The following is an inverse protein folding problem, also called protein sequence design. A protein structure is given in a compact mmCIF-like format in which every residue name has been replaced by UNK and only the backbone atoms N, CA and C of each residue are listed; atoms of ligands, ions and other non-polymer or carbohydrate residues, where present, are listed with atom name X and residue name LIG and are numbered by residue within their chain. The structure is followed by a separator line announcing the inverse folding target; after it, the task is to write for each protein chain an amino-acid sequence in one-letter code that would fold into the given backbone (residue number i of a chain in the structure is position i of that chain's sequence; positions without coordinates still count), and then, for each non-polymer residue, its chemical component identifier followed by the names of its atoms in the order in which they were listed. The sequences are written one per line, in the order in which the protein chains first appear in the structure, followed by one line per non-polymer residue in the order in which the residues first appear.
data_IF_757087715273
#
_entry.id   IF_757087715273
#
_cell.length_a   1.000
_cell.length_b   1.000
_cell.length_c   1.000
_cell.angle_alpha   90.00
_cell.angle_beta   90.00
_cell.angle_gamma   90.00
#
_symmetry.space_group_name_H-M   'P 1'
#
loop_
_entity.id
_entity.type
_entity.pdbx_description
1 polymer ?
#
# COMPACT_ATOMS: atom_id res chain seq x y z
N UNK A 1 0.38 17.59 -0.93
CA UNK A 1 1.70 17.37 -0.58
C UNK A 1 2.11 18.06 0.62
N UNK A 2 3.11 18.26 1.42
CA UNK A 2 3.57 18.87 2.43
C UNK A 2 4.33 20.11 1.71
N UNK A 3 4.43 20.46 1.10
CA UNK A 3 4.82 21.48 0.33
C UNK A 3 3.93 22.34 -0.79
N UNK A 4 3.10 21.57 -0.91
CA UNK A 4 1.57 22.65 -1.51
C UNK A 4 2.00 22.54 -2.90
N UNK A 5 3.07 22.15 -3.45
CA UNK A 5 3.50 21.85 -5.14
C UNK A 5 3.29 19.93 -5.79
N UNK A 6 3.54 19.88 -7.09
CA UNK A 6 3.34 18.33 -7.68
C UNK A 6 4.76 17.94 -7.33
N UNK A 7 6.21 18.09 -6.66
CA UNK A 7 6.85 17.14 -6.65
C UNK A 7 7.72 17.63 -5.68
N UNK A 8 8.79 17.18 -5.17
CA UNK A 8 9.51 17.54 -3.63
C UNK A 8 8.72 17.14 -2.78
N UNK A 9 7.60 17.01 -2.23
CA UNK A 9 6.72 17.18 -1.29
C UNK A 9 6.89 15.76 -0.56
N UNK A 10 6.42 15.90 0.95
CA UNK A 10 6.33 14.10 1.26
C UNK A 10 4.28 14.37 1.07
N UNK A 11 4.00 12.92 1.39
CA UNK A 11 2.54 12.70 2.18
C UNK A 11 2.42 13.20 3.04
N UNK A 12 1.13 13.88 3.51
CA UNK A 12 0.52 14.44 5.36
C UNK A 12 -0.09 13.38 5.47
N UNK A 13 0.52 12.99 6.63
CA UNK A 13 0.26 12.07 7.43
C UNK A 13 -1.62 12.87 7.78
N UNK A 14 -2.76 11.89 7.95
CA UNK A 14 -3.67 11.71 8.53
C UNK A 14 -4.82 12.36 7.19
N UNK A 15 -4.08 12.21 6.25
CA UNK A 15 -4.71 12.91 4.59
C UNK A 15 -5.07 11.10 3.93
N UNK A 16 -4.47 9.71 4.12
CA UNK A 16 -4.91 8.82 3.73
C UNK A 16 -6.10 8.09 3.50
N UNK A 17 -7.13 8.61 4.17
CA UNK A 17 -8.51 8.39 3.91
C UNK A 17 -9.11 9.35 2.73
N UNK A 18 -8.61 10.50 2.77
CA UNK A 18 -9.01 11.87 1.21
C UNK A 18 -8.40 11.35 0.21
N UNK A 19 -6.89 10.57 0.31
CA UNK A 19 -6.63 10.33 -0.88
C UNK A 19 -7.01 9.11 -1.25
N UNK A 20 -7.02 7.73 -0.63
CA UNK A 20 -7.64 6.67 -0.79
C UNK A 20 -9.11 6.92 -1.60
N UNK A 21 -9.61 7.89 -1.00
CA UNK A 21 -10.98 8.34 -1.95
C UNK A 21 -10.99 8.76 -3.08
N UNK A 22 -10.26 9.40 -3.39
CA UNK A 22 -9.71 10.16 -4.98
C UNK A 22 -9.14 8.87 -5.87
N UNK A 23 -8.77 8.21 -5.83
CA UNK A 23 -7.75 7.28 -5.94
C UNK A 23 -9.17 6.38 -6.67
N UNK A 24 -10.12 5.79 -5.70
CA UNK A 24 -10.95 4.98 -5.96
C UNK A 24 -12.46 5.15 -6.71
N UNK A 25 -12.69 7.16 -6.36
CA UNK A 25 -13.61 7.36 -7.86
C UNK A 25 -12.91 7.44 -9.02
N UNK A 26 -11.16 7.48 -9.22
CA UNK A 26 -10.64 7.30 -10.18
C UNK A 26 -11.50 6.13 -11.35
N UNK A 27 -11.10 5.47 -10.47
CA UNK A 27 -11.30 3.55 -10.71
C UNK A 27 -12.67 3.70 -11.30
N UNK A 28 -13.39 3.77 -10.12
CA UNK A 28 -15.09 3.44 -10.41
C UNK A 28 -15.57 4.46 -11.44
N UNK A 29 -14.95 5.74 -11.90
CA UNK A 29 -15.69 6.87 -12.69
C UNK A 29 -14.87 5.62 -14.49
N UNK A 30 -13.71 5.55 -14.30
CA UNK A 30 -13.13 4.97 -15.75
C UNK A 30 -13.97 3.23 -15.87
N UNK A 31 -14.34 2.88 -14.88
CA UNK A 31 -15.13 1.18 -14.82
C UNK A 31 -16.52 1.85 -15.37
N UNK A 32 -17.21 2.66 -15.05
CA UNK A 32 -17.93 3.59 -15.18
C UNK A 32 -18.52 3.49 -17.07
N UNK A 33 -16.89 4.20 -18.14
CA UNK A 33 -17.20 4.53 -19.17
C UNK A 33 -16.48 2.61 -20.03
N UNK A 34 -16.86 1.48 -19.11
CA UNK A 34 -16.32 0.33 -19.80
C UNK A 34 -14.85 0.30 -19.67
N UNK A 35 -14.32 0.76 -19.01
CA UNK A 35 -12.58 0.35 -19.02
C UNK A 35 -12.11 -0.26 -17.85
N UNK A 36 -11.96 -1.19 -18.03
CA UNK A 36 -11.67 -2.49 -16.93
C UNK A 36 -10.26 -1.92 -15.99
N UNK A 37 -10.39 -1.58 -14.81
CA UNK A 37 -8.90 -1.49 -14.44
C UNK A 37 -9.08 -2.41 -13.01
N UNK A 38 -7.92 -3.11 -13.18
CA UNK A 38 -8.34 -4.99 -12.26
C UNK A 38 -6.89 -4.23 -11.07
N UNK A 39 -6.15 -3.55 -11.41
CA UNK A 39 -4.83 -3.24 -10.25
C UNK A 39 -4.69 -1.54 -10.25
N UNK A 40 -4.05 -1.17 -8.99
CA UNK A 40 -3.63 0.45 -8.99
C UNK A 40 -2.23 0.02 -7.61
N UNK A 41 -1.16 1.05 -8.32
CA UNK A 41 -0.49 1.15 -7.92
C UNK A 41 -0.38 2.92 -7.33
N UNK A 42 -1.01 2.99 -5.52
CA UNK A 42 -1.15 4.29 -5.66
C UNK A 42 0.73 5.19 -5.38
N UNK A 43 1.24 4.28 -5.43
CA UNK A 43 2.45 5.65 -4.99
C UNK A 43 3.46 4.89 -6.40
N UNK A 44 4.78 6.04 -6.48
CA UNK A 44 5.44 5.29 -7.47
C UNK A 44 6.39 6.18 -6.94
N UNK A 45 8.02 5.50 -6.53
CA UNK A 45 9.23 5.07 -6.19
C UNK A 45 9.10 6.17 -5.08
N UNK A 46 8.13 5.71 -3.83
CA UNK A 46 7.90 6.35 -2.79
C UNK A 46 9.14 6.86 -1.69
N UNK A 47 10.33 6.23 -1.76
CA UNK A 47 11.18 7.02 -1.78
C UNK A 47 11.83 7.94 -2.19
N UNK A 48 11.84 8.67 -3.10
CA UNK A 48 12.07 9.57 -3.61
C UNK A 48 11.01 10.78 -3.90
N UNK A 49 11.48 11.86 -3.82
CA UNK A 49 10.73 13.21 -3.35
C UNK A 49 10.80 13.53 -4.76
N UNK A 50 11.15 13.45 -5.65
CA UNK A 50 11.87 14.70 -7.26
C UNK A 50 11.39 15.43 -6.76
N UNK A 51 12.54 16.24 -5.98
CA UNK A 51 12.80 17.05 -5.71
C UNK A 51 13.38 18.50 -6.58
N UNK A 52 14.27 17.78 -7.42
CA UNK A 52 14.71 18.64 -9.17
C UNK A 52 13.32 18.52 -9.76
N UNK A 53 12.44 18.57 -9.69
CA UNK A 53 10.57 18.85 -10.28
C UNK A 53 10.82 18.76 -11.52
N UNK A 54 11.95 17.99 -12.50
CA UNK A 54 11.34 17.25 -13.61
C UNK A 54 10.64 16.34 -13.59
N UNK A 55 10.35 15.89 -12.98
CA UNK A 55 8.91 15.07 -12.63
C UNK A 55 7.99 15.34 -11.73
N UNK A 56 6.96 15.10 -11.50
CA UNK A 56 5.67 14.97 -10.43
C UNK A 56 6.31 13.93 -10.01
N UNK A 57 6.33 13.72 -8.38
CA UNK A 57 6.33 12.89 -7.15
C UNK A 57 6.27 13.24 -5.62
N UNK A 58 5.93 12.36 -5.17
CA UNK A 58 5.97 12.42 -3.11
C UNK A 58 6.92 11.31 -2.57
N UNK A 59 7.76 11.53 -1.92
CA UNK A 59 7.92 10.38 -0.96
C UNK A 59 6.96 10.26 0.08
N UNK A 60 7.13 8.91 0.80
CA UNK A 60 6.16 8.02 1.70
C UNK A 60 7.31 7.81 2.16
N UNK A 61 7.34 8.32 3.20
CA UNK A 61 8.41 6.96 4.28
C UNK A 61 7.86 5.75 4.40
N UNK A 62 8.82 4.60 4.56
CA UNK A 62 8.59 3.25 4.65
C UNK A 62 7.29 3.20 5.67
N UNK A 63 7.47 3.97 7.14
CA UNK A 63 6.51 3.61 7.84
C UNK A 63 4.66 3.97 7.25
N UNK A 64 4.87 5.09 7.07
CA UNK A 64 3.56 5.91 6.42
C UNK A 64 2.99 4.70 5.20
N UNK A 65 4.08 4.08 4.48
CA UNK A 65 3.49 3.51 3.39
C UNK A 65 2.01 2.40 3.45
N UNK A 66 2.55 1.75 4.35
CA UNK A 66 0.87 0.82 4.47
C UNK A 66 -0.46 1.46 5.22
N UNK A 67 0.08 2.80 5.54
CA UNK A 67 -1.75 4.02 6.13
C UNK A 67 -2.10 3.87 5.03
N UNK A 68 -1.10 4.56 3.76
CA UNK A 68 -1.61 4.87 2.69
C UNK A 68 -2.24 3.76 1.83
N UNK A 69 -1.48 2.59 2.00
CA UNK A 69 -2.37 0.90 1.35
C UNK A 69 -3.73 1.10 1.60
N UNK A 70 -3.57 0.95 3.16
CA UNK A 70 -4.97 1.01 4.21
C UNK A 70 -5.88 1.99 3.56
N UNK A 71 -5.90 3.32 3.36
CA UNK A 71 -6.95 3.96 3.05
C UNK A 71 -7.78 4.12 1.87
N UNK A 72 -6.61 3.48 0.62
CA UNK A 72 -7.19 3.12 -0.86
C UNK A 72 -7.44 1.86 -0.51
N UNK A 73 -7.32 1.19 0.18
CA UNK A 73 -8.07 -0.42 0.29
C UNK A 73 -9.58 -0.31 1.24
N UNK A 74 -9.45 0.47 1.95
CA UNK A 74 -10.63 1.09 2.77
C UNK A 74 -12.16 2.19 1.77
N UNK A 75 -11.27 2.79 1.04
CA UNK A 75 -12.10 3.59 0.21
C UNK A 75 -12.69 2.01 -1.37
N UNK A 76 -11.72 1.46 -1.41
CA UNK A 76 -12.57 0.65 -2.33
C UNK A 76 -12.82 -0.15 -2.00
N UNK A 77 -13.28 -0.89 -0.40
CA UNK A 77 -14.33 -1.27 -0.04
C UNK A 77 -15.59 -0.96 0.13
N UNK A 78 -15.73 0.76 0.95
CA UNK A 78 -16.89 1.56 0.57
C UNK A 78 -17.88 1.40 -0.76
N UNK A 79 -16.97 1.23 -1.68
CA UNK A 79 -17.31 1.23 -3.27
C UNK A 79 -17.74 -0.24 -3.85
N UNK A 80 -17.64 -0.87 -2.44
CA UNK A 80 -17.67 -2.76 -3.66
C UNK A 80 -16.61 -2.98 -4.40
N UNK A 81 -15.53 -2.16 -4.68
CA UNK A 81 -14.42 -2.65 -5.72
C UNK A 81 -13.42 -3.72 -5.10
N UNK A 82 -13.14 -3.70 -3.65
CA UNK A 82 -11.68 -4.09 -3.31
C UNK A 82 -12.10 -6.01 -2.87
N UNK A 83 -12.82 -6.44 -4.13
CA UNK A 83 -12.50 -8.09 -4.14
C UNK A 83 -12.46 -7.79 -5.65
N UNK A 84 -12.19 -6.90 -6.67
CA UNK A 84 -12.04 -7.10 -8.06
C UNK A 84 -10.76 -6.21 -8.51
N UNK A 85 -10.43 -5.01 -7.25
CA UNK A 85 -9.42 -4.23 -7.94
C UNK A 85 -8.09 -4.35 -6.86
N UNK A 86 -7.04 -5.30 -7.31
CA UNK A 86 -5.75 -5.42 -6.41
C UNK A 86 -5.18 -4.16 -6.18
N UNK A 87 -4.47 -4.09 -5.23
CA UNK A 87 -3.10 -2.72 -4.93
C UNK A 87 -2.12 -3.17 -5.33
N UNK A 88 -1.19 -3.07 -5.78
CA UNK A 88 0.62 -3.25 -6.08
C UNK A 88 1.00 -2.16 -4.79
N UNK A 89 1.89 -2.76 -4.13
CA UNK A 89 2.35 -1.52 -3.00
C UNK A 89 3.69 -1.52 -3.07
N UNK A 90 4.23 -0.61 -2.52
CA UNK A 90 5.78 -0.39 -2.75
C UNK A 90 6.55 0.61 -3.55
N UNK A 91 6.34 0.39 -5.06
CA UNK A 91 7.22 0.64 -5.97
C UNK A 91 8.01 1.24 -5.98
N UNK A 92 9.43 0.72 -4.84
CA UNK A 92 10.60 1.47 -4.76
C UNK A 92 11.27 1.70 -5.81
N UNK A 93 12.10 2.46 -5.62
CA UNK A 93 12.93 2.54 -7.09
C UNK A 93 14.34 1.78 -7.25
N UNK A 94 14.24 0.84 -5.76
CA UNK A 94 15.92 -0.24 -6.08
C UNK A 94 15.07 -1.43 -5.05
N UNK A 95 15.68 -2.69 -5.50
CA UNK A 95 15.82 -3.70 -4.67
C UNK A 95 16.53 -3.67 -3.50
N UNK A 96 17.73 -2.95 -3.12
CA UNK A 96 18.02 -2.40 -1.85
C UNK A 96 17.23 -1.91 -0.66
N UNK A 97 16.36 -1.03 -1.43
CA UNK A 97 15.30 0.04 -0.84
C UNK A 97 13.68 -1.14 -0.43
N UNK A 98 13.60 -1.85 -1.07
CA UNK A 98 12.32 -2.90 -1.51
C UNK A 98 12.63 -4.03 -0.07
N UNK A 99 13.72 -4.43 0.06
CA UNK A 99 14.65 -5.45 0.97
C UNK A 99 14.41 -4.74 2.13
N UNK A 100 14.06 -3.72 2.29
CA UNK A 100 14.62 -2.82 3.65
C UNK A 100 13.14 -2.54 4.34
N UNK A 101 12.71 -2.51 3.52
CA UNK A 101 10.88 -1.86 3.05
C UNK A 101 9.77 -3.08 3.43
N UNK A 102 9.99 -3.63 3.99
CA UNK A 102 8.77 -5.17 3.97
C UNK A 102 7.74 -4.67 4.83
N UNK A 103 6.46 -4.53 3.77
CA UNK A 103 5.37 -4.49 3.75
C UNK A 103 4.26 -5.40 3.95
N UNK A 104 5.04 -6.29 5.13
CA UNK A 104 4.29 -7.71 5.38
C UNK A 104 2.58 -7.63 5.29
N UNK A 105 2.13 -8.58 4.43
CA UNK A 105 0.92 -8.97 4.41
C UNK A 105 0.20 -8.29 3.28
N UNK A 106 0.89 -7.71 2.47
CA UNK A 106 0.16 -7.43 0.84
C UNK A 106 0.23 -8.11 -0.45
N UNK A 107 -0.41 -8.64 -0.74
CA UNK A 107 -0.45 -9.56 -1.89
C UNK A 107 -0.23 -9.67 -3.09
N UNK A 108 0.54 -8.23 -3.32
CA UNK A 108 1.19 -7.82 -4.58
C UNK A 108 2.14 -6.62 -4.29
N UNK A 109 3.14 -6.54 -4.55
CA UNK A 109 4.33 -5.59 -4.55
C UNK A 109 5.31 -5.83 -5.38
N UNK A 110 5.31 -4.59 -5.85
CA UNK A 110 6.31 -4.20 -7.10
C UNK A 110 7.65 -3.12 -6.39
N UNK A 111 8.98 -3.22 -7.41
CA UNK A 111 9.96 -2.46 -6.92
C UNK A 111 10.32 -2.48 -8.54
N UNK A 112 11.68 -1.22 -8.67
CA UNK A 112 12.19 -0.96 -9.83
C UNK A 112 13.49 -1.39 -9.59
N UNK A 113 14.18 -1.79 -10.25
CA UNK A 113 15.71 -2.39 -10.73
C UNK A 113 16.94 -1.51 -11.30
N UNK A 114 16.51 0.21 -10.63
CA UNK A 114 17.46 1.16 -11.45
C UNK A 114 19.02 1.40 -10.42
N UNK A 115 18.97 0.13 -9.44
CA UNK A 115 20.08 -0.23 -8.85
C UNK A 115 20.92 -1.02 -9.72
N UNK A 116 20.55 -1.88 -10.99
CA UNK A 116 20.82 -2.88 -11.61
C UNK A 116 21.64 -4.71 -10.92
N UNK A 117 20.57 -5.05 -9.72
CA UNK A 117 20.92 -5.65 -9.02
C UNK A 117 21.53 -6.92 -9.80
N UNK A 118 22.57 -8.34 -9.23
CA UNK A 118 22.55 -9.13 -9.59
C UNK A 118 21.39 -10.82 -9.62
N UNK A 119 21.24 -10.80 -10.03
CA UNK A 119 20.67 -12.55 -10.08
C UNK A 119 20.45 -12.29 -8.32
N UNK A 120 21.97 -12.70 -7.65
CA UNK A 120 21.67 -13.42 -6.62
C UNK A 120 20.89 -12.14 -5.22
N UNK A 121 21.27 -11.13 -5.55
CA UNK A 121 20.57 -9.70 -5.34
C UNK A 121 18.77 -9.57 -5.19
N UNK A 122 18.36 -10.06 -6.21
CA UNK A 122 17.13 -10.14 -6.83
C UNK A 122 16.37 -11.32 -6.82
N UNK A 123 16.78 -12.47 -6.67
CA UNK A 123 16.39 -13.82 -5.93
C UNK A 123 16.22 -13.66 -4.86
N UNK A 124 17.64 -13.03 -3.63
CA UNK A 124 17.36 -13.11 -2.06
C UNK A 124 16.32 -11.93 -2.08
N UNK A 125 15.49 -10.86 -2.84
CA UNK A 125 14.76 -10.49 -2.43
C UNK A 125 13.43 -10.73 -2.57
N UNK A 126 12.68 -11.34 -3.56
CA UNK A 126 12.20 -12.48 -4.64
C UNK A 126 11.25 -13.39 -3.23
N UNK A 127 12.51 -13.90 -2.91
CA UNK A 127 12.39 -15.00 -1.78
C UNK A 127 11.55 -14.86 -0.48
N UNK A 128 11.78 -13.44 0.01
CA UNK A 128 11.59 -12.76 1.32
C UNK A 128 9.79 -11.91 0.66
N UNK A 129 9.09 -11.47 -0.20
CA UNK A 129 8.24 -11.42 -0.40
C UNK A 129 7.00 -12.36 -1.07
N UNK A 130 7.92 -13.75 -1.28
CA UNK A 130 6.68 -15.00 -1.58
C UNK A 130 6.06 -15.86 -0.43
N UNK A 131 6.60 -15.26 0.80
CA UNK A 131 6.09 -15.81 2.04
C UNK A 131 4.88 -15.08 2.70
N UNK A 132 3.89 -15.10 2.21
CA UNK A 132 2.65 -15.55 3.39
C UNK A 132 1.39 -14.84 2.08
N UNK A 133 1.06 -16.37 2.30
CA UNK A 133 -0.82 -16.95 1.77
C UNK A 133 -1.59 -15.25 2.65
N UNK A 134 -2.12 -15.05 1.93
CA UNK A 134 -3.47 -13.82 2.22
C UNK A 134 -4.32 -14.96 3.14
N UNK A 135 -4.42 -15.83 3.10
CA UNK A 135 -5.40 -17.26 3.83
C UNK A 135 -5.02 -17.09 5.30
N UNK A 136 -3.60 -16.39 5.76
CA UNK A 136 -3.94 -17.02 7.30
C UNK A 136 -4.50 -15.61 7.51
N UNK A 137 -4.30 -14.23 7.22
CA UNK A 137 -4.67 -13.26 8.39
C UNK A 137 -6.31 -13.04 8.29
N UNK A 138 -6.93 -13.10 7.68
CA UNK A 138 -8.66 -13.26 7.90
C UNK A 138 -8.83 -14.34 9.31
N UNK A 139 -8.09 -14.97 9.77
CA UNK A 139 -8.48 -16.03 10.49
C UNK A 139 -8.31 -15.49 11.73
N UNK A 140 -7.58 -14.34 12.16
CA UNK A 140 -7.03 -13.40 12.85
C UNK A 140 -7.43 -12.52 13.50
N UNK A 141 -8.41 -11.67 12.30
CA UNK A 141 -9.28 -10.88 12.84
C UNK A 141 -10.30 -10.93 13.37
N UNK A 142 -10.90 -11.91 13.61
CA UNK A 142 -12.11 -12.36 14.11
C UNK A 142 -12.24 -12.50 15.76
N UNK A 143 -11.10 -12.36 16.31
CA UNK A 143 -11.19 -12.97 18.26
C UNK A 143 -10.93 -11.19 18.68
N UNK A 144 -10.75 -9.74 18.22
CA UNK A 144 -10.58 -8.48 18.70
C UNK A 144 -11.84 -8.52 19.78
N UNK A 145 -12.85 -9.12 19.96
CA UNK A 145 -14.31 -8.43 20.91
C UNK A 145 -13.55 -9.14 22.29
N UNK A 146 -13.56 -7.35 22.86
CA UNK A 146 -12.99 -7.60 24.73
C UNK A 146 -14.22 -8.29 25.01
N UNK A 147 -13.89 -9.19 25.95
CA UNK A 147 -14.67 -9.94 26.65
C UNK A 147 -14.55 -9.20 28.25
N UNK A 148 -15.33 -8.36 28.53
CA UNK A 148 -15.75 -7.84 30.29
C UNK A 148 -15.69 -9.41 31.00
N UNK A 149 -14.64 -9.35 32.02
CA UNK A 149 -14.82 -9.92 33.37
C UNK A 149 -16.13 -9.42 34.27
N UNK A 150 -16.96 -10.69 34.05
CA UNK A 150 -18.18 -10.73 34.97
C UNK A 150 -17.69 -11.84 35.74
N UNK A 151 -16.75 -11.74 37.55
CA UNK A 151 -16.80 -13.00 38.01
C UNK A 151 -18.07 -12.98 39.24
N UNK A 152 -18.59 -14.34 38.63
CA UNK A 152 -19.85 -14.45 39.40
C UNK A 152 -19.27 -15.71 39.99
N UNK A 153 -18.85 -16.42 40.93
CA UNK A 153 -18.28 -17.46 41.31
C UNK A 153 -19.70 -17.64 42.59
N UNK A 154 -20.61 -18.67 42.48
CA UNK A 154 -21.96 -18.91 43.38
C UNK A 154 -21.31 -20.24 43.51
N UNK A 155 -20.82 -21.04 44.65
CA UNK A 155 -20.80 -22.00 45.61
C UNK A 155 -19.85 -21.60 46.90
#
# INVERSE_FOLDING_TARGET
MSNNASCGGIFVSGTEEAYGTYVANIISYWRSTGLNIDLVAPMHEPDNSFGACTQEGMQVSATQRADVINGVFAALEKQGLSTTVGIVADEAATVSLAASELLAGFPAIAHHIYDFPSDNEYTSTAAAWWVRPLAQDAATRKDSTPQHQEKLLGK
#
